data_IF_715279274273
#
_entry.id   IF_715279274273
#
_cell.length_a   1.000
_cell.length_b   1.000
_cell.length_c   1.000
_cell.angle_alpha   90.00
_cell.angle_beta   90.00
_cell.angle_gamma   90.00
#
_symmetry.space_group_name_H-M   'P 1'
#
loop_
_entity.id
_entity.type
_entity.pdbx_description
1 polymer ?
#
# COMPACT_ATOMS: atom_id res chain seq x y z
N UNK A 1 16.99 59.64 37.31
CA UNK A 1 16.52 60.08 35.65
C UNK A 1 16.97 58.57 35.13
N UNK A 2 16.57 57.63 34.65
CA UNK A 2 16.36 56.81 33.50
C UNK A 2 15.22 56.55 33.87
N UNK A 3 14.96 56.10 32.06
CA UNK A 3 13.50 56.42 31.50
C UNK A 3 13.11 55.21 30.99
N UNK A 4 11.60 55.12 31.72
CA UNK A 4 10.84 54.16 31.53
C UNK A 4 10.29 54.07 30.28
N UNK A 5 9.98 52.75 29.55
CA UNK A 5 9.40 52.87 28.62
C UNK A 5 9.45 51.09 28.03
N UNK A 6 8.49 50.02 28.07
CA UNK A 6 7.51 49.68 28.05
C UNK A 6 6.82 49.33 26.74
N UNK A 7 5.63 47.96 27.36
CA UNK A 7 5.58 46.99 26.39
C UNK A 7 5.55 46.30 25.17
N UNK A 8 5.78 45.20 25.12
CA UNK A 8 5.23 44.57 24.12
C UNK A 8 5.06 42.64 24.52
N UNK A 9 4.03 42.22 25.09
CA UNK A 9 3.76 40.79 25.00
C UNK A 9 2.94 40.49 23.67
N UNK A 10 3.51 40.22 22.62
CA UNK A 10 3.16 39.47 20.94
C UNK A 10 3.38 37.92 21.70
N UNK A 11 2.40 37.10 21.60
CA UNK A 11 2.32 35.76 21.65
C UNK A 11 2.18 35.69 20.01
N UNK A 12 3.19 35.50 19.28
CA UNK A 12 3.71 34.77 18.29
C UNK A 12 4.15 33.78 17.74
N UNK A 13 2.83 33.49 18.66
CA UNK A 13 3.01 31.45 18.31
C UNK A 13 2.24 31.39 16.71
N UNK A 14 3.07 31.86 15.68
CA UNK A 14 2.78 31.47 14.16
C UNK A 14 4.29 30.69 14.04
N UNK A 15 4.32 29.37 13.30
CA UNK A 15 4.72 28.75 12.69
C UNK A 15 5.49 27.42 12.51
N UNK A 16 3.98 26.42 12.62
CA UNK A 16 4.26 25.52 11.93
C UNK A 16 4.97 24.12 12.22
N UNK A 17 4.67 23.06 12.94
CA UNK A 17 4.59 22.05 12.59
C UNK A 17 5.86 21.44 12.20
N UNK A 18 6.96 21.13 13.18
CA UNK A 18 7.44 19.69 13.84
C UNK A 18 7.58 19.05 12.54
N UNK A 19 8.88 18.54 12.08
CA UNK A 19 9.52 17.36 11.28
C UNK A 19 9.86 18.05 9.77
N UNK A 20 11.03 18.23 9.44
CA UNK A 20 12.22 18.16 8.11
C UNK A 20 11.12 16.55 7.98
N UNK A 21 10.08 15.91 7.32
CA UNK A 21 9.94 14.83 6.56
C UNK A 21 10.81 14.41 6.16
N UNK A 22 12.38 13.53 6.33
CA UNK A 22 12.73 12.75 5.19
C UNK A 22 11.85 12.50 4.03
N UNK A 23 11.90 12.76 2.77
CA UNK A 23 11.51 12.21 1.93
C UNK A 23 12.32 11.40 1.22
N UNK A 24 11.12 10.25 1.74
CA UNK A 24 11.32 9.19 1.95
C UNK A 24 12.29 8.43 0.52
N UNK A 25 13.10 8.21 0.82
CA UNK A 25 14.31 8.38 -0.76
C UNK A 25 13.04 7.56 -1.45
N UNK A 26 13.31 7.34 -3.16
CA UNK A 26 12.85 6.90 -3.94
C UNK A 26 12.76 5.06 -3.54
N UNK A 27 14.01 4.61 -3.18
CA UNK A 27 14.08 3.42 -2.26
C UNK A 27 12.95 3.21 -1.27
N UNK A 28 13.10 3.88 -0.29
CA UNK A 28 12.15 3.53 0.76
C UNK A 28 11.00 3.34 0.10
N UNK A 29 10.01 4.37 -0.46
CA UNK A 29 9.02 4.15 -1.50
C UNK A 29 8.85 2.32 -2.10
N UNK A 30 10.04 2.10 -2.60
CA UNK A 30 9.76 1.06 -3.48
C UNK A 30 9.33 0.11 -2.41
N UNK A 31 10.25 -0.17 -0.94
CA UNK A 31 10.19 -0.73 -0.16
C UNK A 31 8.80 -0.89 0.41
N UNK A 32 8.66 0.31 0.69
CA UNK A 32 6.60 0.88 1.18
C UNK A 32 5.75 -0.07 0.34
N UNK A 33 5.82 0.14 -0.95
CA UNK A 33 5.01 -0.34 -1.98
C UNK A 33 4.72 -1.91 -2.43
N UNK A 34 6.34 -2.12 -2.13
CA UNK A 34 6.55 -4.18 -2.05
C UNK A 34 5.75 -4.50 -0.91
N UNK A 35 5.39 -4.23 0.39
CA UNK A 35 5.08 -4.82 1.17
C UNK A 35 3.61 -4.16 1.48
N UNK A 36 2.97 -3.35 0.86
CA UNK A 36 1.87 -3.42 0.44
C UNK A 36 0.95 -3.93 -0.48
N UNK A 37 2.15 -4.57 -1.64
CA UNK A 37 1.57 -6.05 -2.23
C UNK A 37 1.47 -7.01 -1.73
N UNK A 38 2.48 -7.09 -0.83
CA UNK A 38 2.83 -8.37 0.16
C UNK A 38 1.52 -8.62 0.93
N UNK A 39 0.78 -7.38 1.85
CA UNK A 39 0.25 -7.45 2.88
C UNK A 39 -1.60 -7.97 1.50
N UNK A 40 -1.60 -7.18 0.71
CA UNK A 40 -2.38 -7.82 -0.38
C UNK A 40 -2.60 -9.07 -0.59
N UNK A 41 -1.50 -9.91 -0.90
CA UNK A 41 -1.85 -11.05 -1.45
C UNK A 41 -1.77 -12.15 0.57
N UNK A 42 -1.47 -11.67 1.78
CA UNK A 42 -2.03 -12.43 3.14
C UNK A 42 -2.96 -13.07 3.11
N UNK A 43 -4.24 -12.51 2.43
CA UNK A 43 -5.59 -13.19 2.33
C UNK A 43 -5.67 -14.34 1.23
N UNK A 44 -4.69 -14.67 0.48
CA UNK A 44 -4.52 -16.00 -0.46
C UNK A 44 -4.22 -16.41 -0.08
N UNK A 45 -4.50 -18.13 -0.59
CA UNK A 45 -3.32 -19.55 0.12
C UNK A 45 -1.83 -18.98 -0.23
N UNK A 46 -1.31 -19.30 0.69
CA UNK A 46 0.11 -19.39 0.77
C UNK A 46 0.79 -19.44 -0.43
N UNK A 47 0.59 -20.92 -1.18
CA UNK A 47 0.92 -21.14 -2.26
C UNK A 47 1.43 -19.99 -3.37
N UNK A 48 0.44 -19.49 -3.23
CA UNK A 48 -0.77 -18.47 -4.58
C UNK A 48 0.51 -16.99 -3.90
N UNK A 49 0.85 -16.72 -2.56
CA UNK A 49 1.40 -15.52 -1.91
C UNK A 49 2.50 -15.13 -3.01
N UNK A 50 4.00 -15.82 -2.76
CA UNK A 50 4.95 -15.43 -3.72
C UNK A 50 4.90 -15.63 -5.14
N UNK A 51 4.11 -16.53 -5.85
CA UNK A 51 4.25 -16.00 -7.29
C UNK A 51 2.99 -15.10 -7.81
N UNK A 52 1.88 -14.56 -6.77
CA UNK A 52 0.97 -13.46 -7.35
C UNK A 52 1.81 -11.88 -6.76
N UNK A 53 2.75 -11.95 -5.70
CA UNK A 53 3.46 -10.57 -5.63
C UNK A 53 4.55 -10.93 -6.90
N UNK A 54 5.09 -11.76 -7.33
CA UNK A 54 6.57 -12.03 -8.33
C UNK A 54 5.44 -11.07 -9.47
N UNK A 55 4.35 -11.61 -10.25
CA UNK A 55 3.73 -11.60 -10.83
C UNK A 55 3.30 -9.95 -10.99
N UNK A 56 2.85 -9.45 -9.69
CA UNK A 56 2.43 -7.77 -9.89
C UNK A 56 3.47 -6.92 -9.92
N UNK A 57 5.07 -7.40 -9.27
CA UNK A 57 6.05 -6.35 -9.22
C UNK A 57 6.15 -6.95 -10.82
N UNK A 58 6.20 -7.60 -11.43
CA UNK A 58 6.98 -7.85 -12.82
C UNK A 58 5.84 -6.90 -14.30
N UNK A 59 4.56 -6.89 -14.06
CA UNK A 59 3.99 -6.19 -14.82
C UNK A 59 3.71 -4.87 -14.64
N UNK A 60 3.38 -4.40 -12.95
CA UNK A 60 3.63 -3.33 -12.33
C UNK A 60 4.93 -2.69 -12.75
N UNK A 61 5.81 -3.07 -12.36
CA UNK A 61 7.26 -2.11 -11.77
C UNK A 61 7.95 -1.82 -12.92
N UNK A 62 8.04 -0.83 -13.51
CA UNK A 62 9.10 -0.22 -14.49
C UNK A 62 10.74 -1.12 -14.25
N UNK A 63 11.55 -1.39 -15.59
CA UNK A 63 12.58 -2.18 -15.14
C UNK A 63 13.71 -1.09 -14.41
N UNK A 64 13.53 0.14 -14.36
CA UNK A 64 14.51 1.19 -13.36
C UNK A 64 13.77 0.94 -11.86
N UNK A 65 12.65 0.63 -11.65
CA UNK A 65 12.13 0.55 -10.44
C UNK A 65 12.38 -0.89 -9.67
N UNK A 66 12.24 -1.94 -10.74
CA UNK A 66 13.12 -3.16 -10.21
C UNK A 66 14.80 -3.38 -10.09
N UNK A 67 15.47 -2.75 -11.36
CA UNK A 67 16.71 -2.37 -10.97
C UNK A 67 17.01 -2.01 -9.56
N UNK A 68 16.81 -0.57 -8.90
CA UNK A 68 16.88 0.03 -7.89
C UNK A 68 16.42 -1.15 -6.41
N UNK A 69 15.43 -2.18 -6.36
CA UNK A 69 15.28 -2.62 -5.61
C UNK A 69 16.14 -4.18 -5.50
N UNK A 70 16.53 -4.58 -6.45
CA UNK A 70 17.42 -5.89 -6.38
C UNK A 70 18.84 -4.97 -6.25
N UNK A 71 18.94 -3.91 -6.79
CA UNK A 71 20.29 -3.08 -5.98
C UNK A 71 19.99 -3.49 -4.03
N UNK A 72 18.86 -3.18 -3.53
CA UNK A 72 18.83 -3.16 -2.10
C UNK A 72 18.59 -4.43 -1.96
N UNK A 73 17.95 -5.38 -2.62
CA UNK A 73 18.04 -6.73 -2.19
C UNK A 73 19.15 -7.58 -2.31
N UNK A 74 20.34 -6.98 -2.91
CA UNK A 74 21.81 -7.62 -3.18
C UNK A 74 22.39 -7.05 -1.77
N UNK A 75 22.19 -5.95 -0.86
CA UNK A 75 22.40 -5.66 0.65
C UNK A 75 21.41 -6.22 1.56
N UNK A 76 20.89 -6.96 1.30
CA UNK A 76 20.19 -7.98 2.38
C UNK A 76 18.54 -7.73 2.29
N UNK A 77 18.17 -6.96 2.05
CA UNK A 77 16.71 -6.40 1.54
C UNK A 77 15.85 -5.62 2.93
N UNK A 78 16.93 -5.12 3.49
CA UNK A 78 16.28 -4.39 4.23
C UNK A 78 14.75 -3.69 4.81
N UNK A 79 13.59 -3.75 6.02
CA UNK A 79 12.61 -3.82 5.52
C UNK A 79 11.32 -4.49 4.37
N UNK A 80 11.86 -5.16 3.57
CA UNK A 80 10.77 -5.91 2.71
C UNK A 80 10.49 -7.05 3.88
N UNK A 81 9.07 -7.32 3.14
CA UNK A 81 8.37 -8.29 4.38
C UNK A 81 9.11 -9.91 3.79
N UNK A 82 9.56 -11.18 4.42
CA UNK A 82 9.52 -12.52 3.89
C UNK A 82 9.16 -12.76 2.33
N UNK A 83 7.76 -13.05 2.04
CA UNK A 83 7.34 -13.41 0.80
C UNK A 83 7.86 -12.15 -0.59
N UNK A 84 7.74 -11.23 -0.20
CA UNK A 84 8.30 -10.22 -0.93
C UNK A 84 9.90 -10.42 -1.54
N UNK A 85 10.50 -10.68 -0.17
CA UNK A 85 11.98 -10.81 -0.94
C UNK A 85 12.49 -12.31 -1.70
N UNK A 86 11.16 -13.18 -0.97
CA UNK A 86 11.33 -14.20 -2.44
C UNK A 86 11.12 -14.12 -3.65
N UNK A 87 10.09 -13.95 -4.05
CA UNK A 87 9.48 -12.71 -5.09
C UNK A 87 10.26 -12.39 -5.60
N UNK A 88 10.82 -10.84 -4.97
CA UNK A 88 11.96 -10.33 -5.88
C UNK A 88 13.25 -11.08 -6.37
N UNK A 89 13.52 -12.08 -5.28
CA UNK A 89 14.71 -13.31 -5.39
C UNK A 89 14.60 -14.13 -6.62
N UNK A 90 13.37 -14.23 -6.97
CA UNK A 90 12.93 -15.43 -7.89
C UNK A 90 12.99 -14.47 -9.55
N UNK A 91 12.44 -13.51 -9.59
CA UNK A 91 12.07 -11.96 -10.71
C UNK A 91 13.55 -11.72 -10.65
N UNK A 92 14.51 -11.81 -9.97
CA UNK A 92 16.07 -10.93 -10.28
C UNK A 92 16.71 -12.18 -11.13
N UNK A 93 16.82 -13.86 -10.74
CA UNK A 93 16.89 -15.06 -11.92
C UNK A 93 16.49 -14.81 -12.76
N UNK A 94 15.25 -14.76 -13.15
CA UNK A 94 14.39 -14.53 -14.43
C UNK A 94 15.02 -13.50 -14.91
N UNK A 95 15.19 -12.62 -14.86
CA UNK A 95 15.37 -11.52 -15.80
C UNK A 95 17.17 -11.41 -15.92
N UNK A 96 17.90 -12.12 -14.84
CA UNK A 96 19.40 -12.46 -14.95
C UNK A 96 19.35 -14.08 -16.54
N UNK A 97 18.75 -14.47 -16.39
CA UNK A 97 18.70 -15.58 -17.25
C UNK A 97 17.64 -15.27 -18.49
N UNK A 98 17.19 -13.82 -18.86
CA UNK A 98 16.79 -13.64 -19.67
C UNK A 98 17.12 -12.36 -20.01
N UNK A 99 18.54 -12.61 -20.75
CA UNK A 99 19.32 -11.03 -21.32
C UNK A 99 18.22 -10.91 -22.25
N UNK A 100 17.51 -9.75 -22.06
CA UNK A 100 16.92 -8.69 -23.03
C UNK A 100 17.80 -8.41 -24.64
N UNK A 101 17.06 -9.14 -25.42
CA UNK A 101 18.06 -9.06 -26.73
C UNK A 101 16.96 -7.48 -27.24
N UNK A 102 17.62 -6.08 -27.13
CA UNK A 102 16.82 -5.19 -27.12
C UNK A 102 16.14 -4.89 -28.03
N UNK A 103 14.84 -4.67 -27.57
CA UNK A 103 13.35 -3.64 -28.38
C UNK A 103 12.46 -5.27 -28.39
N UNK A 104 11.92 -5.03 -27.31
CA UNK A 104 10.37 -5.41 -27.08
C UNK A 104 9.42 -5.00 -26.03
N UNK A 105 9.21 -3.38 -26.34
CA UNK A 105 8.12 -3.28 -25.31
C UNK A 105 6.75 -3.83 -26.06
N UNK A 106 6.26 -5.31 -25.07
CA UNK A 106 4.98 -5.54 -25.40
C UNK A 106 4.23 -5.06 -24.42
N UNK A 107 3.13 -4.32 -25.07
CA UNK A 107 2.14 -4.09 -23.62
C UNK A 107 1.25 -4.84 -23.27
N UNK A 108 1.00 -5.50 -22.11
CA UNK A 108 0.16 -5.90 -22.10
C UNK A 108 -1.09 -5.49 -21.41
N UNK A 109 -1.96 -5.73 -22.00
CA UNK A 109 -3.54 -5.00 -21.87
C UNK A 109 -3.95 -5.69 -20.46
N UNK A 110 -3.78 -4.86 -18.83
CA UNK A 110 -4.39 -4.93 -18.11
C UNK A 110 -6.02 -4.75 -18.01
N UNK A 111 -6.38 -6.15 -18.32
CA UNK A 111 -7.66 -6.31 -17.54
C UNK A 111 -7.91 -7.40 -16.43
N UNK A 112 -7.97 -6.55 -15.48
CA UNK A 112 -8.49 -7.39 -14.13
C UNK A 112 -9.44 -6.39 -13.60
N UNK A 113 -10.99 -6.65 -13.26
CA UNK A 113 -11.93 -6.08 -12.68
C UNK A 113 -11.36 -5.60 -11.36
N UNK A 114 -11.32 -4.52 -10.83
CA UNK A 114 -11.60 -4.44 -9.37
C UNK A 114 -12.73 -4.83 -8.98
N UNK A 115 -13.03 -5.96 -8.19
CA UNK A 115 -13.56 -6.76 -7.61
C UNK A 115 -13.52 -6.11 -6.17
N UNK A 116 -13.81 -5.03 -5.89
CA UNK A 116 -14.12 -4.57 -4.44
C UNK A 116 -15.74 -4.12 -3.91
N UNK A 117 -16.18 -5.32 -4.00
CA UNK A 117 -17.30 -4.89 -3.35
C UNK A 117 -17.05 -5.91 -1.75
N UNK A 118 -16.76 -5.17 -0.99
CA UNK A 118 -17.04 -5.92 0.41
C UNK A 118 -18.77 -6.38 0.29
N UNK A 119 -18.87 -7.18 0.89
CA UNK A 119 -20.30 -8.22 1.38
C UNK A 119 -19.75 -6.94 3.01
N UNK A 120 -20.60 -6.77 2.87
CA UNK A 120 -21.08 -5.54 4.66
C UNK A 120 -22.06 -6.18 5.47
N UNK A 121 -21.15 -7.76 5.83
CA UNK A 121 -22.20 -8.30 6.75
C UNK A 121 -22.03 -7.23 8.35
N UNK A 122 -23.30 -6.24 8.48
CA UNK A 122 -23.45 -5.89 9.40
C UNK A 122 -24.54 -6.55 10.61
N UNK A 123 -23.95 -7.45 11.16
CA UNK A 123 -24.54 -7.99 12.39
C UNK A 123 -24.38 -6.70 13.40
N UNK A 124 -25.22 -6.57 14.05
CA UNK A 124 -25.33 -5.46 15.40
C UNK A 124 -26.61 -5.44 15.46
N UNK A 125 -26.84 -5.45 17.37
CA UNK A 125 -28.13 -5.99 17.78
C UNK A 125 -29.03 -5.61 17.89
N UNK A 126 -30.08 -6.28 17.83
CA UNK A 126 -31.65 -6.31 18.74
C UNK A 126 -32.27 -5.25 19.58
N UNK A 127 -33.65 -4.83 18.77
CA UNK A 127 -34.84 -4.62 19.16
C UNK A 127 -35.62 -3.56 18.36
N UNK A 128 -36.79 -3.80 17.79
CA UNK A 128 -37.93 -4.25 19.02
C UNK A 128 -38.82 -5.13 17.89
N UNK A 129 -39.73 -5.70 18.61
CA UNK A 129 -41.50 -5.80 18.28
C UNK A 129 -42.00 -5.03 17.49
N UNK A 130 -42.84 -4.89 16.84
CA UNK A 130 -44.05 -4.84 16.30
C UNK A 130 -44.85 -4.60 15.10
N UNK A 131 -45.50 -5.63 14.36
CA UNK A 131 -45.85 -5.92 13.25
C UNK A 131 -46.88 -5.50 13.33
N UNK A 132 -47.84 -4.32 12.68
CA UNK A 132 -49.63 -3.96 13.02
C UNK A 132 -50.20 -4.76 12.68
N UNK A 133 -51.27 -4.94 14.06
CA UNK A 133 -52.23 -5.95 14.68
C UNK A 133 -53.16 -5.74 13.31
N UNK A 134 -53.57 -6.82 13.05
CA UNK A 134 -55.53 -6.73 11.86
C UNK A 134 -56.16 -6.80 13.25
N UNK A 135 -56.65 -5.20 12.40
CA UNK A 135 -58.35 -4.73 13.09
C UNK A 135 -59.01 -5.53 12.46
N UNK A 136 -60.14 -6.59 13.93
CA UNK A 136 -61.47 -6.95 13.13
C UNK A 136 -62.20 -5.73 12.82
N UNK A 137 -63.14 -6.16 11.63
CA UNK A 137 -64.29 -5.37 11.62
C UNK A 137 -65.04 -6.15 11.04
N UNK A 138 -65.94 -6.07 12.00
CA UNK A 138 -67.41 -7.36 11.76
C UNK A 138 -68.35 -6.01 11.34
N UNK A 139 -68.61 -6.58 10.06
CA UNK A 139 -70.41 -6.90 9.77
C UNK A 139 -70.58 -8.05 8.86
#
# INVERSE_FOLDING_TARGET
MSAQQGSAEVVESLGEHQEDHPHKSTLDRLIYMGNQIGWFFKSQPEEKVVPGILDHIQHFWDPRMRSEIFRHLDNGGAGLEPPVLEALTILKQAAEGKRPTRGEAEKVPTDQPRTGEAAQDHDGPTKDKHGPIPTPRDA
#
